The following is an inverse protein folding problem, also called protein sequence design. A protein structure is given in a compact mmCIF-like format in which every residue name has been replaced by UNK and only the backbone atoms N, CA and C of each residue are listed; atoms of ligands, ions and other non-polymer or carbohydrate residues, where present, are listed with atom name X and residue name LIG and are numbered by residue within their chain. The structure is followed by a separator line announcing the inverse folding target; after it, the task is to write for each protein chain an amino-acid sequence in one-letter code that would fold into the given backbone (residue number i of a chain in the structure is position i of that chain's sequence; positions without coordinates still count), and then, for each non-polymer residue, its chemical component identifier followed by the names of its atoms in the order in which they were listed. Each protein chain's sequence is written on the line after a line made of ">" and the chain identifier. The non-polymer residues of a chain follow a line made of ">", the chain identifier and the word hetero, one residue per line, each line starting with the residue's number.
data_IF_556435413241
#
_entry.id   IF_556435413241
#
_cell.length_a   1.000
_cell.length_b   1.000
_cell.length_c   1.000
_cell.angle_alpha   90.00
_cell.angle_beta   90.00
_cell.angle_gamma   90.00
#
_symmetry.space_group_name_H-M   'P 1'
#
loop_
_entity.id
_entity.type
_entity.pdbx_description
1 polymer ?
#
# COMPACT_ATOMS: atom_id res chain seq x y z
N UNK A 1 64.25 -34.90 17.16
CA UNK A 1 63.97 -34.45 18.16
C UNK A 1 62.17 -33.25 18.17
N UNK A 2 61.74 -34.69 18.82
CA UNK A 2 61.34 -34.56 20.35
C UNK A 2 60.62 -33.34 20.54
N UNK A 3 59.72 -33.52 21.61
CA UNK A 3 58.65 -34.22 21.62
C UNK A 3 58.01 -33.72 23.27
N UNK A 4 56.67 -34.41 23.53
CA UNK A 4 56.27 -34.43 25.01
C UNK A 4 54.81 -33.32 25.50
N UNK A 5 54.14 -33.71 25.09
CA UNK A 5 52.83 -33.60 26.50
C UNK A 5 52.89 -34.15 28.12
N UNK A 6 52.20 -34.07 28.75
CA UNK A 6 51.43 -32.78 29.43
C UNK A 6 51.16 -32.97 30.88
N UNK A 7 50.85 -32.42 31.89
CA UNK A 7 50.19 -32.85 33.18
C UNK A 7 49.03 -31.67 33.19
N UNK A 8 47.73 -32.33 33.84
CA UNK A 8 47.36 -33.49 35.04
C UNK A 8 47.57 -32.33 36.23
N UNK A 9 46.86 -32.34 37.55
CA UNK A 9 45.24 -32.88 37.93
C UNK A 9 44.92 -31.53 38.91
N UNK A 10 43.79 -32.07 39.31
CA UNK A 10 42.31 -33.05 39.00
C UNK A 10 41.48 -33.68 40.23
N UNK A 11 40.32 -33.38 40.51
CA UNK A 11 39.24 -34.02 41.87
C UNK A 11 39.63 -33.14 43.12
N UNK A 12 38.47 -33.07 43.91
CA UNK A 12 37.41 -34.18 44.04
C UNK A 12 36.56 -32.80 44.80
N UNK A 13 34.66 -32.60 44.32
CA UNK A 13 33.32 -33.82 45.17
C UNK A 13 32.98 -33.76 46.56
N UNK A 14 31.80 -33.86 46.63
CA UNK A 14 31.06 -33.61 47.98
C UNK A 14 30.17 -32.36 48.03
N UNK A 15 28.26 -32.55 47.92
CA UNK A 15 27.67 -33.66 48.51
C UNK A 15 27.94 -33.62 50.11
N UNK A 16 26.56 -33.77 50.33
CA UNK A 16 25.51 -33.96 50.26
C UNK A 16 24.08 -33.30 51.60
N UNK A 17 23.07 -33.20 50.89
CA UNK A 17 21.94 -32.74 52.02
C UNK A 17 21.45 -32.22 53.23
N UNK A 18 20.39 -31.93 53.50
CA UNK A 18 18.68 -32.25 52.91
C UNK A 18 18.13 -31.34 53.88
N UNK A 19 16.82 -31.61 53.71
CA UNK A 19 15.40 -31.45 54.40
C UNK A 19 15.10 -29.75 54.39
N UNK A 20 13.76 -29.51 54.75
CA UNK A 20 12.48 -30.06 54.12
C UNK A 20 11.31 -29.00 54.42
N UNK A 21 10.39 -28.47 53.88
CA UNK A 21 9.52 -27.93 53.97
C UNK A 21 8.57 -27.99 55.42
N UNK A 22 7.52 -27.27 56.16
CA UNK A 22 6.26 -27.20 56.09
C UNK A 22 5.56 -26.44 55.36
N UNK A 23 4.17 -26.81 55.68
CA UNK A 23 3.36 -25.93 54.95
C UNK A 23 2.45 -25.17 55.88
N UNK A 24 0.63 -24.16 55.13
CA UNK A 24 -0.07 -24.23 55.75
C UNK A 24 -0.37 -22.73 56.37
N UNK A 25 -1.33 -22.19 55.71
CA UNK A 25 -1.45 -20.85 56.55
C UNK A 25 -2.90 -19.69 55.34
N UNK A 26 -3.86 -19.88 55.45
CA UNK A 26 -4.69 -19.69 54.56
C UNK A 26 -5.53 -18.00 54.99
N UNK A 27 -6.02 -17.62 54.27
CA UNK A 27 -7.05 -16.86 55.05
C UNK A 27 -6.87 -15.41 54.85
N UNK A 28 -8.25 -14.27 55.23
CA UNK A 28 -9.54 -14.45 53.78
C UNK A 28 -9.65 -13.31 52.82
N UNK A 29 -10.96 -14.06 52.26
CA UNK A 29 -11.57 -12.86 51.39
C UNK A 29 -12.50 -11.83 52.29
N UNK A 30 -13.05 -10.90 52.17
CA UNK A 30 -14.15 -9.99 52.78
C UNK A 30 -15.13 -10.31 52.26
N UNK A 31 -16.50 -11.37 52.89
CA UNK A 31 -17.89 -11.15 52.30
C UNK A 31 -18.66 -10.44 53.50
N UNK A 32 -19.42 -9.24 53.62
CA UNK A 32 -20.44 -9.11 54.14
C UNK A 32 -21.19 -8.08 53.74
N UNK A 33 -22.53 -7.99 52.91
CA UNK A 33 -23.25 -7.26 52.99
C UNK A 33 -24.25 -6.32 54.25
N UNK A 34 -24.17 -5.09 54.11
CA UNK A 34 -24.94 -4.71 54.58
C UNK A 34 -25.50 -3.11 54.56
N UNK A 35 -27.12 -3.17 53.85
CA UNK A 35 -27.78 -2.03 53.50
C UNK A 35 -28.22 -0.73 54.45
N UNK A 36 -28.37 0.34 53.92
CA UNK A 36 -29.03 1.94 54.21
C UNK A 36 -28.15 3.20 53.60
N UNK A 37 -29.47 3.41 53.15
CA UNK A 37 -29.37 5.45 52.82
C UNK A 37 -28.30 6.02 52.16
N UNK A 38 -28.83 6.43 51.14
CA UNK A 38 -28.41 8.10 50.36
C UNK A 38 -28.75 9.18 51.59
N UNK A 39 -27.74 10.31 51.86
CA UNK A 39 -28.28 11.26 51.00
C UNK A 39 -27.43 11.83 49.70
N UNK A 40 -27.64 13.15 49.12
CA UNK A 40 -28.50 14.32 48.77
C UNK A 40 -28.05 14.69 47.74
N UNK A 41 -28.33 15.63 46.72
CA UNK A 41 -27.76 16.65 46.13
C UNK A 41 -26.23 17.33 45.93
N UNK A 42 -25.61 17.04 44.81
CA UNK A 42 -26.14 18.47 43.88
C UNK A 42 -25.78 18.16 41.91
N UNK A 43 -27.05 18.22 41.35
CA UNK A 43 -26.89 19.31 40.35
C UNK A 43 -25.94 19.84 39.99
N UNK A 44 -25.56 20.26 38.00
CA UNK A 44 -26.99 20.25 37.72
C UNK A 44 -26.07 19.16 36.04
N UNK A 45 -27.50 19.10 35.23
CA UNK A 45 -28.65 19.14 34.45
C UNK A 45 -28.36 19.44 32.98
N UNK A 46 -28.46 18.04 32.27
CA UNK A 46 -28.94 18.20 31.29
C UNK A 46 -30.23 18.47 30.48
N UNK A 47 -30.26 19.25 29.72
CA UNK A 47 -31.81 19.56 29.10
C UNK A 47 -32.26 18.58 27.85
N UNK A 48 -32.83 17.75 28.08
CA UNK A 48 -33.15 17.09 26.83
C UNK A 48 -34.41 17.85 26.30
N UNK A 49 -33.99 18.66 25.17
CA UNK A 49 -35.07 18.89 24.24
C UNK A 49 -36.00 18.01 23.40
N UNK A 50 -36.82 17.21 23.51
CA UNK A 50 -37.68 16.58 22.73
C UNK A 50 -38.97 17.93 21.89
N UNK A 51 -38.01 17.37 20.09
CA UNK A 51 -38.67 18.35 18.91
C UNK A 51 -40.02 17.25 18.42
N UNK A 52 -41.14 18.63 18.71
CA UNK A 52 -42.20 17.58 18.19
C UNK A 52 -42.57 17.84 15.97
N UNK A 53 -42.63 17.04 15.94
CA UNK A 53 -44.05 16.40 14.84
C UNK A 53 -44.86 17.05 14.85
N UNK A 54 -46.09 17.73 14.04
CA UNK A 54 -45.76 18.48 12.85
C UNK A 54 -46.00 19.19 12.27
N UNK A 55 -45.80 19.73 11.11
CA UNK A 55 -46.91 20.84 10.30
C UNK A 55 -47.06 21.02 8.77
N UNK A 56 -47.91 20.85 8.07
CA UNK A 56 -47.85 20.59 6.85
C UNK A 56 -48.14 22.21 5.92
N UNK A 57 -47.11 22.53 5.17
CA UNK A 57 -47.41 23.60 4.25
C UNK A 57 -48.78 23.61 3.57
N UNK A 58 -49.01 24.64 3.34
CA UNK A 58 -49.96 24.95 2.60
C UNK A 58 -50.35 24.59 1.04
N UNK A 59 -51.48 23.98 0.13
CA UNK A 59 -51.58 24.18 -1.12
C UNK A 59 -51.30 25.26 -1.62
N UNK A 60 -50.67 26.03 -2.55
CA UNK A 60 -50.30 27.11 -3.15
C UNK A 60 -50.07 27.60 -4.52
N UNK A 61 -50.84 26.91 -5.62
CA UNK A 61 -49.88 27.57 -6.81
C UNK A 61 -49.37 28.34 -7.45
N UNK A 62 -48.14 28.72 -7.15
CA UNK A 62 -47.66 29.71 -8.03
C UNK A 62 -47.00 29.38 -9.21
N UNK A 63 -47.73 29.74 -10.08
CA UNK A 63 -47.05 29.61 -11.55
C UNK A 63 -45.82 30.65 -11.64
N UNK A 64 -44.48 30.20 -10.94
CA UNK A 64 -43.60 30.96 -11.98
C UNK A 64 -42.70 30.41 -13.18
N UNK A 65 -43.41 31.32 -14.18
CA UNK A 65 -43.09 31.23 -15.79
C UNK A 65 -41.64 31.54 -15.73
N UNK A 66 -40.60 31.05 -16.77
CA UNK A 66 -38.90 31.01 -16.81
C UNK A 66 -39.27 32.64 -17.62
N UNK A 67 -38.45 33.61 -17.49
CA UNK A 67 -37.77 34.30 -17.96
C UNK A 67 -37.04 34.29 -18.47
N UNK A 68 -36.45 35.06 -19.81
CA UNK A 68 -35.71 34.42 -20.65
C UNK A 68 -33.92 34.65 -19.97
N UNK A 69 -33.35 33.42 -20.52
CA UNK A 69 -31.98 33.85 -20.02
C UNK A 69 -31.29 34.85 -20.91
N UNK A 70 -30.69 35.55 -20.32
CA UNK A 70 -29.20 36.58 -21.17
C UNK A 70 -28.52 35.75 -21.31
N UNK A 71 -27.90 35.37 -22.95
CA UNK A 71 -26.71 34.93 -23.48
C UNK A 71 -25.79 35.40 -22.63
N UNK A 72 -24.84 34.57 -22.12
CA UNK A 72 -23.44 35.00 -22.23
C UNK A 72 -22.77 35.33 -23.57
N UNK A 73 -22.03 35.85 -24.02
CA UNK A 73 -21.48 35.68 -25.33
C UNK A 73 -20.38 35.33 -25.36
N UNK A 74 -20.54 33.68 -26.21
CA UNK A 74 -19.72 32.66 -26.40
C UNK A 74 -18.14 33.35 -27.17
N UNK A 75 -17.02 32.93 -26.94
CA UNK A 75 -16.31 33.71 -27.35
C UNK A 75 -16.13 32.82 -28.40
N UNK A 76 -15.75 33.51 -30.04
CA UNK A 76 -15.88 32.84 -31.13
C UNK A 76 -15.21 31.56 -31.27
N UNK A 77 -15.66 30.56 -31.98
CA UNK A 77 -15.63 29.45 -32.29
C UNK A 77 -14.41 29.11 -33.59
N UNK A 78 -13.19 29.85 -33.85
CA UNK A 78 -12.68 29.38 -35.03
C UNK A 78 -12.49 27.94 -35.40
N UNK A 79 -12.46 27.61 -36.22
CA UNK A 79 -12.42 26.50 -36.95
C UNK A 79 -10.24 26.20 -36.55
N UNK A 80 -10.28 25.14 -36.59
CA UNK A 80 -9.37 24.58 -36.78
C UNK A 80 -9.29 22.72 -36.51
N UNK A 81 -7.87 22.00 -36.76
CA UNK A 81 -8.23 20.77 -37.02
C UNK A 81 -7.67 20.46 -35.77
N UNK A 82 -8.68 18.80 -36.00
CA UNK A 82 -8.50 17.72 -34.33
C UNK A 82 -7.29 17.06 -34.93
N UNK A 83 -6.39 17.68 -35.17
CA UNK A 83 -5.07 16.53 -35.51
C UNK A 83 -4.42 17.84 -36.15
N UNK A 84 -2.93 17.92 -35.74
CA UNK A 84 -2.24 19.00 -36.53
C UNK A 84 -2.10 20.14 -35.56
N UNK A 85 -1.63 20.14 -34.29
CA UNK A 85 -1.07 21.54 -33.92
C UNK A 85 0.25 21.65 -34.45
N UNK A 86 0.19 22.85 -35.06
CA UNK A 86 1.88 23.51 -35.29
C UNK A 86 2.49 23.15 -34.13
N UNK A 87 3.68 22.89 -34.01
CA UNK A 87 4.26 23.27 -32.54
C UNK A 87 5.20 24.56 -32.63
N UNK A 88 3.58 25.37 -31.66
CA UNK A 88 4.05 26.77 -31.31
C UNK A 88 5.29 26.38 -30.05
N UNK A 89 6.04 27.75 -30.27
CA UNK A 89 7.82 27.88 -29.65
C UNK A 89 7.25 27.50 -27.81
N UNK A 90 8.10 26.30 -27.66
CA UNK A 90 7.64 25.54 -26.85
C UNK A 90 7.71 26.25 -25.44
N UNK A 91 6.41 26.33 -24.31
CA UNK A 91 6.60 26.76 -23.35
C UNK A 91 7.95 26.64 -22.57
N UNK A 92 8.25 27.70 -21.88
CA UNK A 92 9.58 27.99 -20.58
C UNK A 92 9.52 27.41 -19.92
N UNK A 93 10.30 26.38 -19.59
CA UNK A 93 10.28 25.86 -17.43
C UNK A 93 10.29 27.27 -16.92
N UNK A 94 8.97 27.20 -15.63
CA UNK A 94 9.00 28.10 -14.67
C UNK A 94 10.14 28.22 -14.09
N UNK A 95 11.31 27.96 -14.12
CA UNK A 95 12.60 27.87 -13.16
C UNK A 95 13.54 28.34 -13.88
N UNK A 96 13.69 28.23 -14.90
CA UNK A 96 14.90 28.34 -15.96
C UNK A 96 14.17 28.58 -17.34
N UNK A 97 15.55 28.69 -18.50
CA UNK A 97 15.20 29.39 -19.75
C UNK A 97 15.06 28.12 -20.86
N UNK A 98 15.15 27.11 -20.08
CA UNK A 98 14.95 25.97 -20.82
C UNK A 98 13.69 25.25 -20.99
N UNK A 99 13.39 24.34 -22.47
CA UNK A 99 11.87 24.29 -22.78
C UNK A 99 11.36 23.30 -21.55
N UNK A 100 10.08 23.53 -21.70
CA UNK A 100 9.57 22.26 -20.68
C UNK A 100 8.71 21.04 -21.32
N UNK A 101 9.00 20.05 -20.50
CA UNK A 101 8.65 19.09 -21.00
C UNK A 101 7.36 18.43 -20.67
N UNK A 102 6.79 18.56 -19.66
CA UNK A 102 5.88 18.24 -18.89
C UNK A 102 5.32 19.99 -18.23
N UNK A 103 3.34 19.75 -17.92
CA UNK A 103 3.18 20.95 -17.39
C UNK A 103 2.07 20.01 -15.65
N UNK A 104 2.57 20.91 -15.04
CA UNK A 104 1.64 20.40 -13.43
C UNK A 104 0.50 20.64 -12.89
N UNK A 105 -0.10 20.20 -13.42
CA UNK A 105 -1.93 21.02 -13.81
C UNK A 105 -2.41 20.79 -12.22
N UNK A 106 -2.02 20.12 -11.32
CA UNK A 106 -2.10 21.22 -10.07
C UNK A 106 -1.18 22.01 -9.39
N UNK A 107 -0.39 22.62 -9.87
CA UNK A 107 0.60 23.76 -9.70
C UNK A 107 0.40 24.54 -10.58
N UNK A 108 0.13 24.04 -11.62
CA UNK A 108 0.56 25.50 -12.82
C UNK A 108 1.65 25.87 -13.05
N UNK A 109 2.97 24.94 -13.28
CA UNK A 109 4.07 25.05 -13.37
C UNK A 109 4.22 24.18 -14.60
N UNK A 110 5.47 24.80 -15.44
CA UNK A 110 5.69 24.30 -16.62
C UNK A 110 7.18 23.61 -16.39
N UNK A 111 7.75 22.70 -16.71
CA UNK A 111 9.36 22.03 -15.75
C UNK A 111 10.16 21.10 -17.38
N UNK A 112 11.06 21.68 -17.54
CA UNK A 112 11.81 21.10 -18.40
C UNK A 112 12.48 19.73 -17.06
N UNK A 113 13.09 18.64 -18.44
CA UNK A 113 13.67 17.51 -17.99
C UNK A 113 14.32 17.61 -16.20
N UNK A 114 15.68 18.57 -16.29
CA UNK A 114 16.29 18.52 -14.97
C UNK A 114 15.68 19.14 -13.59
N UNK A 115 14.59 19.86 -13.80
CA UNK A 115 13.86 20.82 -12.50
C UNK A 115 12.51 19.70 -12.75
N UNK A 116 12.07 18.70 -13.40
CA UNK A 116 11.54 17.51 -13.50
C UNK A 116 11.62 16.36 -12.62
N UNK A 117 13.20 15.88 -12.96
CA UNK A 117 13.45 14.85 -12.52
C UNK A 117 14.01 15.04 -10.78
N UNK A 118 14.58 16.24 -10.77
CA UNK A 118 14.82 17.12 -9.37
C UNK A 118 13.50 17.13 -8.69
N UNK A 119 12.56 17.20 -9.00
CA UNK A 119 11.39 17.26 -8.29
C UNK A 119 10.65 16.14 -7.80
N UNK A 120 10.55 15.28 -8.43
CA UNK A 120 10.42 13.83 -8.39
C UNK A 120 10.96 13.15 -7.40
N UNK A 121 12.84 13.32 -7.26
CA UNK A 121 13.48 12.47 -6.83
C UNK A 121 13.59 13.39 -5.24
N UNK A 122 13.28 14.73 -4.97
CA UNK A 122 12.85 15.37 -3.74
C UNK A 122 11.37 14.47 -3.21
N UNK A 123 10.99 14.69 -3.91
CA UNK A 123 8.95 13.54 -2.99
C UNK A 123 9.68 12.94 -3.00
N UNK A 124 10.27 11.54 -3.75
CA UNK A 124 10.69 10.28 -3.98
C UNK A 124 11.81 10.18 -2.11
N UNK A 125 12.93 10.96 -2.09
CA UNK A 125 13.62 11.00 -1.01
C UNK A 125 12.97 11.29 0.39
N UNK A 126 12.27 12.38 0.60
CA UNK A 126 11.36 12.92 1.58
C UNK A 126 10.60 11.52 1.93
N UNK A 127 9.62 11.42 0.87
CA UNK A 127 8.62 10.13 1.70
C UNK A 127 9.18 9.00 1.89
N UNK A 128 10.20 8.55 1.11
CA UNK A 128 11.18 7.09 1.33
C UNK A 128 11.38 7.27 3.33
N UNK A 129 12.47 8.55 3.25
CA UNK A 129 12.91 8.97 4.70
C UNK A 129 11.62 9.05 5.81
N UNK A 130 10.54 10.12 5.64
CA UNK A 130 9.73 9.73 6.40
C UNK A 130 8.77 8.51 6.37
N UNK A 131 9.12 7.51 5.24
CA UNK A 131 8.47 6.30 6.16
C UNK A 131 9.35 5.17 6.83
N UNK A 132 10.78 5.36 6.26
CA UNK A 132 11.78 4.64 7.35
C UNK A 132 11.69 5.47 8.11
N UNK A 133 12.05 6.77 9.01
CA UNK A 133 11.91 7.44 10.17
C UNK A 133 10.91 6.50 11.27
N UNK A 134 9.55 6.60 10.56
CA UNK A 134 8.59 6.03 11.44
C UNK A 134 8.63 4.77 11.91
N UNK A 135 8.83 3.24 10.75
CA UNK A 135 9.56 2.00 11.03
C UNK A 135 10.58 2.05 11.47
N UNK A 136 11.86 3.17 12.18
CA UNK A 136 12.53 2.81 12.57
C UNK A 136 13.73 2.19 11.88
N UNK A 137 13.59 1.80 10.32
CA UNK A 137 14.12 1.04 9.58
C UNK A 137 15.39 2.02 9.03
N UNK A 138 16.38 3.03 9.59
CA UNK A 138 16.88 3.82 9.08
C UNK A 138 18.49 3.65 9.29
N UNK A 139 19.18 2.38 9.87
CA UNK A 139 20.65 2.24 10.11
C UNK A 139 21.30 1.10 9.37
N UNK A 140 20.99 0.81 7.81
CA UNK A 140 21.13 -0.25 6.76
C UNK A 140 20.07 -1.14 7.02
N UNK A 141 19.11 -1.07 6.65
CA UNK A 141 17.86 -2.22 6.25
C UNK A 141 18.44 -2.45 5.19
N UNK A 142 17.71 -3.79 4.99
CA UNK A 142 17.35 -4.49 3.90
C UNK A 142 15.98 -4.15 3.22
N UNK A 143 16.08 -3.96 2.46
CA UNK A 143 14.72 -2.95 1.60
C UNK A 143 14.58 -4.43 0.67
N UNK A 144 13.30 -4.73 0.92
CA UNK A 144 12.56 -5.48 -0.47
C UNK A 144 12.50 -4.95 -1.39
N UNK A 145 12.23 -4.81 -2.94
CA UNK A 145 11.90 -3.91 -3.41
C UNK A 145 11.15 -4.27 -4.79
N UNK A 146 8.99 -4.62 -4.86
CA UNK A 146 8.47 -5.13 -5.51
C UNK A 146 8.41 -4.78 -7.09
N UNK A 147 9.45 -5.65 -7.80
CA UNK A 147 9.76 -5.03 -9.26
C UNK A 147 8.56 -6.26 -10.10
N UNK A 148 7.73 -5.34 -10.11
CA UNK A 148 6.95 -6.41 -11.20
C UNK A 148 7.56 -6.10 -12.86
N UNK A 149 8.16 -5.48 -13.30
CA UNK A 149 8.68 -5.03 -14.95
C UNK A 149 7.85 -4.01 -15.39
N UNK A 150 6.81 -3.44 -14.34
CA UNK A 150 5.98 -2.22 -15.36
C UNK A 150 6.95 -0.95 -14.86
N UNK A 151 6.09 0.32 -15.37
CA UNK A 151 6.83 1.46 -15.36
C UNK A 151 7.26 1.85 -14.13
N UNK A 152 6.35 1.77 -13.07
CA UNK A 152 6.32 2.40 -11.72
C UNK A 152 7.19 1.61 -10.93
N UNK A 153 7.44 0.18 -11.09
CA UNK A 153 7.78 -0.60 -10.39
C UNK A 153 9.53 -0.77 -10.34
N UNK A 154 9.73 -0.18 -11.62
CA UNK A 154 10.98 0.32 -12.93
C UNK A 154 11.41 1.31 -11.94
N UNK A 155 10.57 2.46 -11.97
CA UNK A 155 11.11 3.82 -11.72
C UNK A 155 11.04 4.27 -9.44
N UNK A 156 10.52 3.19 -9.51
CA UNK A 156 10.71 2.58 -7.58
C UNK A 156 12.32 2.39 -7.46
N UNK A 157 12.52 0.77 -8.34
CA UNK A 157 13.39 0.61 -7.92
C UNK A 157 14.90 1.27 -8.23
N UNK A 158 15.11 2.41 -9.53
CA UNK A 158 15.92 3.06 -9.91
C UNK A 158 16.07 4.12 -8.96
N UNK A 159 15.18 4.89 -8.03
CA UNK A 159 14.83 5.91 -7.53
C UNK A 159 15.33 5.34 -5.96
N UNK A 160 15.29 3.98 -5.63
CA UNK A 160 16.10 3.60 -4.56
C UNK A 160 17.30 3.33 -4.68
N UNK A 161 17.20 2.77 -5.91
CA UNK A 161 18.95 2.74 -6.02
C UNK A 161 20.11 3.80 -6.11
N UNK A 162 19.20 4.87 -6.81
CA UNK A 162 20.34 6.57 -6.97
C UNK A 162 20.07 7.20 -5.04
N UNK A 163 18.98 6.94 -4.31
CA UNK A 163 18.52 7.26 -3.28
C UNK A 163 19.24 6.55 -1.46
N UNK A 164 19.58 5.17 -2.12
CA UNK A 164 20.30 4.74 -0.83
C UNK A 164 21.64 3.53 -1.32
N UNK A 165 22.13 3.43 -2.88
CA UNK A 165 22.90 2.25 -3.24
C UNK A 165 24.22 2.80 -2.85
N UNK A 166 24.28 4.42 -2.84
CA UNK A 166 25.97 4.57 -2.44
C UNK A 166 25.89 4.88 -0.92
N UNK A 167 25.04 4.24 -0.28
CA UNK A 167 25.24 4.25 1.53
C UNK A 167 25.33 2.62 1.31
N UNK A 168 26.61 1.96 1.86
CA UNK A 168 26.93 0.45 1.54
C UNK A 168 26.57 -0.38 3.35
N UNK A 169 25.27 0.58 3.54
CA UNK A 169 24.75 -0.37 5.04
C UNK A 169 23.02 -0.69 4.15
N UNK A 170 22.79 0.37 3.36
CA UNK A 170 21.55 -0.63 2.87
C UNK A 170 22.06 -1.57 1.92
N UNK A 171 21.13 -2.57 1.55
CA UNK A 171 20.34 -3.61 0.55
C UNK A 171 19.62 -3.55 0.08
N UNK A 172 19.27 -3.68 -1.45
CA UNK A 172 18.47 -3.37 -2.01
C UNK A 172 18.18 -4.72 -2.43
N UNK A 173 16.90 -5.68 -2.14
CA UNK A 173 16.58 -6.84 -2.63
C UNK A 173 15.66 -6.47 -3.93
N UNK A 174 15.38 -6.72 -4.95
CA UNK A 174 14.15 -6.96 -6.12
C UNK A 174 13.72 -8.11 -6.09
N UNK A 175 12.47 -8.44 -5.97
CA UNK A 175 11.58 -9.29 -5.96
C UNK A 175 10.62 -9.25 -7.10
N UNK A 176 10.74 -10.20 -7.79
CA UNK A 176 9.41 -10.56 -8.78
C UNK A 176 8.62 -12.16 -8.23
N UNK A 177 7.43 -11.62 -9.08
CA UNK A 177 6.54 -12.78 -8.82
C UNK A 177 6.11 -12.95 -10.20
N UNK A 178 6.10 -14.41 -10.55
CA UNK A 178 5.03 -14.99 -11.82
C UNK A 178 4.16 -15.49 -11.50
N UNK A 179 2.97 -14.30 -11.76
CA UNK A 179 1.76 -15.00 -12.29
C UNK A 179 1.12 -15.72 -12.94
N UNK A 180 2.00 -16.37 -13.72
CA UNK A 180 1.83 -17.53 -14.32
C UNK A 180 0.66 -17.48 -15.54
N UNK A 181 0.45 -15.69 -16.09
CA UNK A 181 -0.23 -15.14 -17.19
C UNK A 181 0.74 -15.74 -18.98
N UNK A 182 0.29 -16.50 -19.24
CA UNK A 182 0.65 -16.24 -20.64
C UNK A 182 1.04 -15.35 -22.15
N UNK A 183 2.32 -15.18 -22.41
CA UNK A 183 2.10 -14.16 -23.31
C UNK A 183 1.89 -12.46 -22.50
N UNK A 184 2.01 -12.61 -21.41
CA UNK A 184 1.98 -11.33 -20.81
C UNK A 184 2.71 -11.14 -19.40
N UNK A 185 3.17 -11.79 -18.77
CA UNK A 185 4.42 -12.39 -17.50
C UNK A 185 5.58 -12.17 -17.71
N UNK A 186 6.17 -13.21 -18.53
CA UNK A 186 7.90 -13.26 -19.60
C UNK A 186 8.19 -12.14 -20.18
N UNK A 187 7.30 -11.15 -21.12
CA UNK A 187 7.93 -9.59 -21.37
C UNK A 187 8.62 -8.91 -20.30
N UNK A 188 7.73 -9.01 -19.22
CA UNK A 188 7.35 -8.35 -17.92
C UNK A 188 8.54 -8.78 -17.24
N UNK A 189 9.07 -10.26 -17.24
CA UNK A 189 10.05 -10.59 -16.46
C UNK A 189 11.16 -10.34 -17.09
N UNK A 190 11.60 -10.36 -18.13
CA UNK A 190 12.74 -9.84 -19.18
C UNK A 190 13.04 -8.23 -18.55
N UNK A 191 11.70 -7.70 -18.69
CA UNK A 191 11.82 -6.14 -18.12
C UNK A 191 12.32 -6.30 -16.82
N UNK A 192 12.04 -6.48 -15.93
CA UNK A 192 12.70 -6.87 -14.65
C UNK A 192 13.99 -6.85 -14.60
N UNK A 193 14.31 -8.47 -15.12
CA UNK A 193 16.00 -8.88 -15.28
C UNK A 193 16.70 -7.71 -15.93
N UNK A 194 16.15 -7.03 -17.25
CA UNK A 194 16.97 -6.12 -17.85
C UNK A 194 17.35 -5.13 -16.84
N UNK A 195 16.33 -4.57 -15.61
CA UNK A 195 16.32 -3.31 -15.23
C UNK A 195 17.55 -3.38 -13.98
N UNK A 196 17.22 -5.27 -13.26
CA UNK A 196 18.46 -5.71 -12.38
C UNK A 196 19.67 -5.60 -12.37
N UNK A 197 20.00 -6.06 -14.29
CA UNK A 197 21.25 -6.29 -14.44
C UNK A 197 22.00 -4.74 -14.54
N UNK A 198 21.20 -3.96 -15.21
CA UNK A 198 21.35 -2.33 -15.54
C UNK A 198 21.97 -1.50 -14.19
N UNK A 199 20.99 -2.23 -13.18
CA UNK A 199 21.46 -1.39 -11.43
C UNK A 199 22.11 -2.67 -10.83
N UNK A 200 22.80 -3.50 -11.45
CA UNK A 200 23.91 -4.49 -10.46
C UNK A 200 23.19 -4.67 -9.15
N UNK A 201 21.72 -5.35 -9.41
CA UNK A 201 21.44 -6.54 -8.16
C UNK A 201 21.21 -7.67 -8.63
N UNK A 202 20.84 -8.97 -7.53
CA UNK A 202 20.13 -9.94 -7.95
C UNK A 202 19.10 -9.54 -7.45
N UNK A 203 18.19 -10.28 -8.78
CA UNK A 203 16.64 -10.53 -9.18
C UNK A 203 16.32 -11.92 -8.42
N UNK A 204 14.94 -11.52 -7.54
CA UNK A 204 14.61 -13.02 -6.74
C UNK A 204 13.48 -13.12 -7.54
N UNK A 205 13.12 -14.03 -8.33
CA UNK A 205 11.79 -14.72 -8.85
C UNK A 205 11.02 -15.48 -8.15
N UNK A 206 9.94 -15.51 -7.56
CA UNK A 206 8.74 -16.43 -7.19
C UNK A 206 8.01 -16.77 -7.98
N UNK A 207 7.07 -17.63 -7.74
CA UNK A 207 5.95 -17.49 -8.84
C UNK A 207 4.32 -18.27 -7.94
N UNK A 208 3.48 -18.22 -8.34
CA UNK A 208 2.19 -18.51 -8.20
C UNK A 208 1.98 -19.98 -7.78
N UNK A 209 2.24 -20.85 -9.01
CA UNK A 209 2.45 -21.83 -9.48
C UNK A 209 3.68 -22.36 -7.86
N UNK A 210 4.58 -22.16 -7.93
CA UNK A 210 5.34 -22.47 -6.49
C UNK A 210 5.06 -22.29 -5.16
N UNK A 211 4.03 -21.09 -5.20
CA UNK A 211 3.55 -20.51 -4.04
C UNK A 211 2.74 -21.14 -3.04
N UNK A 212 1.20 -21.16 -4.18
CA UNK A 212 0.01 -21.50 -4.01
C UNK A 212 -0.38 -22.57 -5.08
N UNK A 213 0.41 -23.08 -5.43
CA UNK A 213 -0.30 -24.59 -6.71
C UNK A 213 -1.02 -24.17 -7.78
N UNK A 214 -1.14 -22.72 -8.13
CA UNK A 214 -2.37 -22.26 -8.93
C UNK A 214 -1.61 -20.79 -9.88
N UNK A 215 -1.51 -21.13 -11.20
CA UNK A 215 -1.29 -19.52 -11.84
C UNK A 215 -2.77 -18.67 -12.15
N UNK A 216 -2.49 -17.80 -12.24
CA UNK A 216 -3.91 -16.47 -12.42
C UNK A 216 -4.50 -16.94 -13.51
N UNK A 217 -3.73 -17.40 -14.67
CA UNK A 217 -4.62 -17.96 -15.60
C UNK A 217 -5.40 -19.14 -15.39
N UNK A 218 -4.87 -20.35 -14.69
CA UNK A 218 -5.90 -20.93 -14.37
C UNK A 218 -6.77 -20.19 -13.34
N UNK A 219 -7.06 -19.47 -12.29
CA UNK A 219 -7.62 -19.47 -11.46
C UNK A 219 -8.91 -18.55 -12.58
N UNK A 220 -8.65 -17.86 -13.43
CA UNK A 220 -9.48 -16.96 -14.70
C UNK A 220 -10.16 -18.24 -15.21
N UNK A 221 -10.16 -19.48 -15.46
CA UNK A 221 -10.60 -20.27 -16.16
C UNK A 221 -11.46 -21.26 -15.08
N UNK A 222 -11.44 -21.24 -13.76
CA UNK A 222 -12.49 -21.88 -13.07
C UNK A 222 -13.53 -20.94 -12.55
N UNK A 223 -15.02 -21.04 -12.56
CA UNK A 223 -15.86 -21.03 -12.06
C UNK A 223 -16.24 -20.67 -10.54
N UNK A 224 -15.38 -20.26 -10.02
CA UNK A 224 -15.30 -19.86 -8.35
C UNK A 224 -15.68 -18.22 -8.57
N UNK A 225 -16.57 -17.88 -7.30
CA UNK A 225 -16.55 -16.61 -6.97
C UNK A 225 -15.94 -15.35 -6.83
N UNK A 226 -14.51 -16.47 -6.41
CA UNK A 226 -13.47 -15.50 -6.61
C UNK A 226 -12.90 -14.96 -8.04
N UNK A 227 -12.81 -13.55 -8.51
CA UNK A 227 -12.88 -13.00 -9.73
C UNK A 227 -10.73 -13.04 -9.84
N UNK A 228 -10.75 -13.50 -11.13
CA UNK A 228 -9.18 -13.49 -11.00
C UNK A 228 -8.26 -12.64 -10.53
N UNK A 229 -8.25 -11.23 -10.62
CA UNK A 229 -7.79 -10.07 -10.33
C UNK A 229 -7.90 -10.46 -8.27
N UNK A 230 -8.86 -10.60 -7.65
CA UNK A 230 -9.06 -10.65 -6.38
C UNK A 230 -8.03 -11.67 -5.92
N UNK A 231 -7.99 -13.28 -6.59
CA UNK A 231 -7.13 -14.18 -5.92
C UNK A 231 -5.80 -13.64 -6.22
N UNK A 232 -5.22 -13.23 -7.63
CA UNK A 232 -3.59 -12.92 -7.98
C UNK A 232 -3.40 -11.79 -6.86
N UNK A 233 -4.45 -10.90 -6.47
CA UNK A 233 -4.14 -9.84 -5.52
C UNK A 233 -3.70 -10.16 -4.20
N UNK A 234 -4.31 -11.39 -3.74
CA UNK A 234 -4.14 -12.20 -2.38
C UNK A 234 -2.68 -12.92 -2.68
N UNK A 235 -2.44 -13.68 -3.84
CA UNK A 235 -1.44 -14.47 -3.87
C UNK A 235 0.17 -13.88 -3.64
N UNK A 236 0.35 -12.53 -4.69
CA UNK A 236 0.90 -11.36 -4.70
C UNK A 236 1.26 -11.02 -3.42
N UNK A 237 0.57 -10.73 -2.63
CA UNK A 237 0.74 -10.20 -1.39
C UNK A 237 0.92 -11.02 -0.29
N UNK A 238 0.68 -12.63 -0.86
CA UNK A 238 1.53 -13.41 0.22
C UNK A 238 3.02 -14.16 -0.35
N UNK A 239 3.17 -14.40 -1.77
CA UNK A 239 4.34 -14.11 -2.17
C UNK A 239 5.18 -13.28 -2.11
N UNK A 240 5.18 -11.85 -2.14
CA UNK A 240 5.88 -11.04 -1.53
C UNK A 240 6.38 -11.18 -0.40
N UNK A 241 5.17 -11.06 0.78
CA UNK A 241 5.69 -11.00 2.06
C UNK A 241 6.74 -12.46 2.55
N UNK A 242 5.95 -13.29 1.96
CA UNK A 242 7.37 -14.42 2.42
C UNK A 242 8.65 -14.08 1.38
N UNK A 243 8.93 -14.23 0.26
CA UNK A 243 10.26 -14.08 -0.71
C UNK A 243 10.78 -12.96 0.20
N UNK A 244 10.37 -11.70 0.95
CA UNK A 244 10.41 -10.78 1.41
C UNK A 244 11.23 -10.96 3.07
N UNK A 245 10.91 -12.19 3.87
CA UNK A 245 10.98 -13.01 4.80
C UNK A 245 12.45 -13.64 4.56
N UNK A 246 12.12 -14.79 3.35
CA UNK A 246 13.09 -15.64 3.20
C UNK A 246 14.19 -14.67 2.77
N UNK A 247 14.47 -13.81 2.47
CA UNK A 247 15.68 -12.41 2.37
C UNK A 247 15.91 -12.08 3.37
N UNK A 248 15.59 -11.77 4.76
CA UNK A 248 15.26 -11.05 5.80
C UNK A 248 15.43 -9.78 5.76
N UNK A 249 14.48 -9.24 5.13
CA UNK A 249 14.23 -8.10 4.77
C UNK A 249 13.76 -6.93 6.14
N UNK A 250 13.83 -6.10 6.03
CA UNK A 250 13.03 -5.68 6.96
C UNK A 250 12.17 -4.55 6.73
N UNK A 251 11.88 -4.01 5.43
CA UNK A 251 11.04 -3.29 4.74
C UNK A 251 10.48 -3.85 3.31
N UNK A 252 9.20 -3.81 2.81
CA UNK A 252 9.02 -4.49 1.15
C UNK A 252 8.22 -2.57 0.86
N UNK A 253 9.51 -2.04 0.25
CA UNK A 253 9.16 -1.40 -0.86
C UNK A 253 7.54 -1.41 -2.05
N UNK A 254 6.54 -0.63 -1.94
CA UNK A 254 5.91 -1.22 -3.53
C UNK A 254 5.77 0.27 -4.09
N UNK A 255 5.83 -0.04 -5.65
CA UNK A 255 5.20 0.89 -6.85
C UNK A 255 4.53 2.05 -6.70
N UNK A 256 3.48 1.81 -5.81
CA UNK A 256 2.08 2.72 -5.31
C UNK A 256 2.07 4.11 -5.91
N UNK A 257 1.93 4.89 -6.79
CA UNK A 257 1.68 6.38 -6.73
C UNK A 257 0.94 7.02 -6.27
N UNK A 258 0.50 8.14 -6.47
CA UNK A 258 -0.45 9.30 -5.66
C UNK A 258 -1.64 8.98 -6.61
N UNK A 259 -1.71 8.56 -7.65
CA UNK A 259 -3.19 8.40 -8.34
C UNK A 259 -3.65 6.79 -7.88
N UNK A 260 -2.76 5.52 -7.70
CA UNK A 260 -2.89 4.48 -6.79
C UNK A 260 -3.46 4.55 -5.66
N UNK A 261 -2.67 5.35 -4.77
CA UNK A 261 -3.22 5.92 -3.69
C UNK A 261 -4.34 6.40 -2.84
N UNK A 262 -4.73 7.28 -4.10
CA UNK A 262 -6.09 8.45 -3.99
C UNK A 262 -7.33 7.69 -4.66
N UNK A 263 -7.27 6.69 -5.12
CA UNK A 263 -8.36 5.37 -5.79
C UNK A 263 -8.81 4.67 -4.64
N UNK A 264 -7.63 4.08 -4.04
CA UNK A 264 -7.91 3.27 -2.78
C UNK A 264 -8.57 4.46 -1.87
N UNK A 265 -7.93 5.44 -1.64
CA UNK A 265 -9.01 6.50 -0.58
C UNK A 265 -10.29 6.54 -1.07
N UNK A 266 -10.84 6.91 -2.18
CA UNK A 266 -11.99 7.18 -2.66
C UNK A 266 -12.61 5.85 -2.48
N UNK A 267 -12.29 4.81 -3.22
CA UNK A 267 -12.36 3.37 -2.96
C UNK A 267 -13.55 2.88 -1.54
N UNK A 268 -12.12 3.02 -0.35
CA UNK A 268 -12.46 2.45 0.86
C UNK A 268 -13.86 3.88 1.33
N UNK A 269 -13.47 5.33 1.18
CA UNK A 269 -14.10 6.11 1.49
C UNK A 269 -16.04 6.07 1.09
N UNK A 270 -16.27 5.52 -0.12
CA UNK A 270 -17.16 4.98 -0.96
C UNK A 270 -17.73 3.24 -0.40
N UNK A 271 -17.29 3.06 0.51
CA UNK A 271 -17.44 1.53 1.15
C UNK A 271 -17.72 1.96 2.33
N UNK A 272 -17.55 3.45 3.10
CA UNK A 272 -17.73 3.46 4.22
C UNK A 272 -16.87 2.76 5.13
N UNK A 273 -15.22 1.90 4.74
CA UNK A 273 -14.40 1.09 4.86
C UNK A 273 -13.26 1.90 5.87
N UNK A 274 -13.51 2.16 6.90
CA UNK A 274 -12.72 2.93 8.02
C UNK A 274 -11.58 2.13 8.22
N UNK A 275 -11.96 0.74 9.01
CA UNK A 275 -10.67 -0.25 9.39
C UNK A 275 -9.54 -0.03 7.77
N UNK A 276 -10.18 -0.88 6.88
CA UNK A 276 -9.70 -1.31 5.41
C UNK A 276 -8.50 0.12 5.18
N UNK A 277 -9.15 1.71 5.64
CA UNK A 277 -8.22 2.90 5.39
C UNK A 277 -6.95 3.09 6.84
N UNK A 278 -7.20 2.03 7.96
CA UNK A 278 -6.24 1.78 8.64
C UNK A 278 -5.01 1.16 8.02
N UNK A 279 -5.61 -0.13 7.53
CA UNK A 279 -4.64 -1.26 6.83
C UNK A 279 -3.87 -0.87 5.92
N UNK A 280 -3.97 0.76 4.76
CA UNK A 280 -3.32 0.29 3.68
C UNK A 280 -2.01 1.15 4.19
N UNK A 281 -1.36 0.68 3.17
CA UNK A 281 -0.15 1.33 3.90
C UNK A 281 -0.03 2.94 2.96
N UNK A 282 1.14 3.97 3.74
CA UNK A 282 2.56 3.27 4.37
C UNK A 282 2.28 2.43 5.59
N UNK A 283 3.37 1.27 5.77
CA UNK A 283 2.98 1.24 7.42
C UNK A 283 3.51 1.69 8.26
N UNK A 284 3.75 2.49 9.62
CA UNK A 284 4.31 2.72 10.59
C UNK A 284 4.61 1.44 11.61
N UNK A 285 4.17 0.69 11.81
CA UNK A 285 4.14 -0.58 12.51
C UNK A 285 3.59 -2.20 11.93
N UNK A 286 4.23 -3.18 11.80
CA UNK A 286 3.50 -4.57 11.48
C UNK A 286 3.99 -5.64 12.60
N UNK A 287 2.62 -6.64 12.55
CA UNK A 287 2.57 -7.48 13.31
C UNK A 287 4.07 -8.12 13.28
N UNK A 288 4.34 -9.18 13.68
CA UNK A 288 5.43 -10.12 13.46
C UNK A 288 4.87 -11.05 12.69
N UNK A 289 5.72 -11.68 11.64
CA UNK A 289 6.01 -12.67 10.29
C UNK A 289 5.28 -12.04 9.15
N UNK A 290 4.79 -9.92 9.20
CA UNK A 290 4.40 -9.32 7.87
C UNK A 290 5.86 -8.36 8.19
N UNK A 291 5.79 -8.19 6.94
CA UNK A 291 6.49 -7.02 6.84
C UNK A 291 6.01 -6.01 6.33
N UNK A 292 6.47 -4.62 7.13
CA UNK A 292 6.13 -3.01 6.87
C UNK A 292 5.99 -2.85 5.14
N UNK A 293 5.19 -2.72 4.90
CA UNK A 293 4.96 -2.17 3.79
C UNK A 293 5.43 -0.20 3.03
N UNK A 294 6.40 0.29 2.77
CA UNK A 294 6.81 1.47 1.93
C UNK A 294 5.84 2.17 0.67
N UNK A 295 5.36 3.24 0.64
CA UNK A 295 5.35 3.85 -1.07
C UNK A 295 5.89 5.08 -1.03
N UNK A 296 7.22 4.82 -1.37
CA UNK A 296 7.76 6.01 -1.53
C UNK A 296 7.34 7.25 -2.97
N UNK A 297 6.30 6.16 -3.71
CA UNK A 297 6.10 7.22 -4.69
C UNK A 297 4.34 7.81 -4.50
N UNK A 298 4.09 7.56 -3.40
CA UNK A 298 2.94 8.40 -3.02
C UNK A 298 2.31 9.39 -3.33
N UNK A 299 3.70 10.61 -3.58
CA UNK A 299 3.61 11.73 -3.50
C UNK A 299 3.77 12.22 -5.02
N UNK A 300 4.02 11.31 -6.35
CA UNK A 300 4.09 11.63 -7.39
C UNK A 300 3.21 11.22 -8.11
N UNK A 301 2.40 11.76 -9.41
CA UNK A 301 1.10 11.12 -9.69
C UNK A 301 1.73 10.21 -11.07
N UNK A 302 1.46 9.23 -11.68
CA UNK A 302 1.31 7.60 -12.23
C UNK A 302 1.94 8.95 -13.75
N UNK A 303 1.70 9.77 -13.68
CA UNK A 303 1.70 10.22 -15.29
C UNK A 303 3.64 11.30 -15.20
N UNK A 304 3.68 11.95 -13.73
CA UNK A 304 5.09 12.07 -13.06
C UNK A 304 6.19 10.66 -13.11
N UNK A 305 5.49 9.57 -12.21
CA UNK A 305 6.17 8.42 -12.87
C UNK A 305 6.71 7.61 -13.58
N UNK A 306 5.79 7.82 -14.91
CA UNK A 306 5.83 7.69 -16.15
C UNK A 306 7.04 8.15 -16.84
N UNK A 307 6.72 9.77 -17.26
CA UNK A 307 7.45 10.75 -17.53
C UNK A 307 9.09 10.49 -16.96
N UNK A 308 9.03 10.61 -15.55
CA UNK A 308 10.69 10.23 -15.09
C UNK A 308 11.23 8.75 -15.59
N UNK A 309 10.59 7.54 -15.35
CA UNK A 309 11.15 6.23 -16.29
C UNK A 309 11.58 6.90 -17.96
N UNK A 310 10.60 7.49 -18.56
CA UNK A 310 10.58 7.79 -20.39
C UNK A 310 11.90 8.21 -19.93
N UNK A 311 12.30 9.84 -19.24
CA UNK A 311 13.53 10.51 -19.17
C UNK A 311 14.62 9.70 -18.74
N UNK A 312 14.56 8.89 -17.73
CA UNK A 312 16.00 7.79 -17.13
C UNK A 312 16.04 6.93 -18.53
N UNK A 313 15.16 7.09 -19.28
CA UNK A 313 15.09 5.53 -20.39
C UNK A 313 15.04 4.07 -19.87
N UNK A 314 14.37 3.84 -18.71
CA UNK A 314 14.32 2.11 -18.24
C UNK A 314 13.75 1.43 -18.82
N UNK A 315 14.09 0.51 -18.80
CA UNK A 315 13.43 -0.98 -19.61
C UNK A 315 12.30 -1.47 -18.49
N UNK A 316 10.99 -1.15 -19.06
CA UNK A 316 9.92 -1.47 -18.40
C UNK A 316 9.13 -2.27 -19.96
N UNK A 317 8.31 -3.30 -19.03
CA UNK A 317 6.97 -3.18 -20.40
C UNK A 317 5.44 -2.97 -19.76
N UNK A 318 5.29 -2.13 -21.25
CA UNK A 318 4.15 -1.16 -20.84
C UNK A 318 2.36 -1.83 -21.36
N UNK A 319 2.63 -3.04 -21.45
CA UNK A 319 1.25 -4.11 -21.97
C UNK A 319 0.37 -3.88 -20.55
N UNK A 320 -1.05 -3.64 -20.71
CA UNK A 320 -2.00 -3.91 -19.72
C UNK A 320 -1.94 -5.56 -19.52
N UNK A 321 -2.61 -5.86 -18.26
CA UNK A 321 -2.70 -7.20 -17.94
C UNK A 321 -4.01 -8.03 -18.88
N UNK A 322 -4.20 -8.73 -19.09
CA UNK A 322 -5.31 -9.49 -20.06
C UNK A 322 -6.98 -9.41 -18.71
N UNK A 323 -6.88 -9.49 -18.07
CA UNK A 323 -7.49 -9.97 -17.01
C UNK A 323 -8.02 -8.51 -16.33
N UNK A 324 -7.01 -7.48 -16.50
CA UNK A 324 -7.37 -6.24 -15.95
C UNK A 324 -8.94 -5.24 -16.39
N UNK A 325 -9.08 -5.97 -17.84
CA UNK A 325 -10.61 -5.82 -18.21
C UNK A 325 -12.02 -5.45 -17.12
N UNK A 326 -11.28 -6.80 -16.43
CA UNK A 326 -13.09 -6.97 -15.53
C UNK A 326 -13.08 -6.82 -13.97
N UNK A 327 -11.89 -5.79 -13.26
CA UNK A 327 -11.13 -4.94 -12.47
C UNK A 327 -12.53 -4.34 -12.06
N UNK A 328 -13.33 -4.06 -10.93
CA UNK A 328 -14.44 -3.18 -10.24
C UNK A 328 -13.24 -1.92 -9.56
N UNK A 329 -12.27 -2.15 -9.76
CA UNK A 329 -11.31 -1.14 -9.67
C UNK A 329 -11.11 -0.04 -11.13
N UNK A 330 -11.30 -0.32 -11.97
CA UNK A 330 -10.83 0.69 -13.10
C UNK A 330 -12.46 1.38 -13.38
N UNK A 331 -13.42 1.12 -12.62
CA UNK A 331 -14.70 2.17 -12.31
C UNK A 331 -14.26 3.62 -11.53
N UNK A 332 -13.38 3.14 -10.24
CA UNK A 332 -13.25 3.90 -9.45
C UNK A 332 -11.80 5.06 -10.21
N UNK A 333 -11.05 4.32 -10.63
CA UNK A 333 -10.32 5.26 -11.57
C UNK A 333 -10.79 6.12 -12.49
N UNK A 334 -11.73 5.57 -13.05
CA UNK A 334 -12.42 6.50 -14.10
C UNK A 334 -13.25 7.52 -13.38
N UNK A 335 -14.33 7.56 -12.02
CA UNK A 335 -14.51 8.49 -11.31
C UNK A 335 -13.36 9.40 -10.86
N UNK A 336 -12.16 9.01 -10.24
CA UNK A 336 -11.38 9.85 -9.69
C UNK A 336 -10.64 10.68 -11.46
N UNK A 337 -10.84 10.24 -12.22
CA UNK A 337 -9.91 10.88 -13.09
C UNK A 337 -11.13 12.22 -13.88
N UNK A 338 -12.41 11.99 -13.68
CA UNK A 338 -13.45 12.81 -13.87
C UNK A 338 -13.49 14.04 -12.80
N UNK A 339 -13.14 13.51 -11.38
CA UNK A 339 -12.94 14.49 -10.43
C UNK A 339 -11.78 15.38 -10.55
N UNK A 340 -10.83 14.57 -11.49
CA UNK A 340 -9.32 15.70 -11.51
C UNK A 340 -9.90 16.51 -12.52
N UNK A 341 -10.23 16.32 -13.20
CA UNK A 341 -10.30 17.16 -14.65
C UNK A 341 -11.28 18.62 -14.39
N UNK A 342 -11.88 18.57 -12.96
CA UNK A 342 -12.35 19.63 -12.61
C UNK A 342 -11.50 20.14 -11.39
N UNK A 343 -11.29 19.53 -10.53
CA UNK A 343 -10.20 19.86 -9.56
C UNK A 343 -8.75 18.89 -9.32
N UNK A 344 -7.38 19.69 -10.22
CA UNK A 344 -6.55 18.92 -10.39
C UNK A 344 -5.70 18.47 -9.32
N UNK A 345 -6.17 19.42 -8.83
CA UNK A 345 -5.16 18.92 -6.65
C UNK A 345 -6.44 17.40 -5.86
N UNK A 346 -7.23 17.31 -6.41
CA UNK A 346 -8.19 16.10 -6.36
C UNK A 346 -7.07 15.13 -5.28
N UNK A 347 -6.57 14.36 -5.93
CA UNK A 347 -5.57 13.62 -5.83
C UNK A 347 -4.90 13.49 -4.13
N UNK A 348 -4.23 14.86 -4.50
CA UNK A 348 -3.69 15.42 -3.09
C UNK A 348 -4.35 15.70 -2.39
N UNK A 349 -5.72 15.75 -2.47
CA UNK A 349 -6.42 16.45 -1.48
C UNK A 349 -7.22 14.81 -0.55
N UNK A 350 -7.23 13.68 -1.62
CA UNK A 350 -7.53 12.59 -0.95
C UNK A 350 -6.54 11.85 -0.22
N UNK A 351 -5.42 11.51 -0.80
CA UNK A 351 -3.69 11.24 0.45
C UNK A 351 -3.76 12.31 1.54
N UNK A 352 -4.04 13.38 1.53
CA UNK A 352 -4.10 14.24 2.21
C UNK A 352 -5.12 14.22 3.83
N UNK A 353 -6.34 13.54 3.46
CA UNK A 353 -7.18 13.01 4.09
C UNK A 353 -7.54 11.79 4.62
N UNK A 354 -6.90 10.57 3.87
CA UNK A 354 -6.08 9.49 4.22
C UNK A 354 -5.33 9.82 5.26
N UNK A 355 -4.37 10.30 5.38
CA UNK A 355 -3.47 10.62 6.11
C UNK A 355 -3.51 11.51 7.68
N UNK A 356 -4.85 12.32 7.63
CA UNK A 356 -5.91 12.86 8.24
C UNK A 356 -6.47 11.82 9.20
N UNK A 357 -7.56 10.77 8.72
CA UNK A 357 -8.02 10.10 8.92
C UNK A 357 -6.90 9.01 9.69
N UNK A 358 -6.28 8.71 9.44
CA UNK A 358 -5.21 7.69 10.05
C UNK A 358 -5.17 8.65 11.33
N UNK A 359 -3.97 9.44 11.79
CA UNK A 359 -3.79 10.55 12.60
C UNK A 359 -4.74 10.66 13.37
N UNK A 360 -6.15 10.08 13.48
CA UNK A 360 -7.71 10.97 13.91
C UNK A 360 -8.42 9.44 14.83
N UNK A 361 -7.92 8.10 13.81
CA UNK A 361 -8.34 7.26 14.04
C UNK A 361 -7.78 5.80 14.66
N UNK A 362 -6.00 6.51 14.69
CA UNK A 362 -5.30 5.49 15.56
C UNK A 362 -5.10 5.75 16.92
N UNK A 363 -5.71 7.69 16.94
CA UNK A 363 -5.71 7.66 18.23
C UNK A 363 -6.63 7.21 18.99
N UNK A 364 -7.67 5.99 18.92
CA UNK A 364 -8.49 4.78 19.70
C UNK A 364 -8.08 3.64 18.86
N UNK A 365 -7.34 2.73 19.72
CA UNK A 365 -7.70 1.18 19.19
C UNK A 365 -7.29 0.95 18.53
N UNK A 366 -6.26 1.33 18.28
CA UNK A 366 -5.62 -0.22 16.67
C UNK A 366 -6.08 -1.32 17.26
N UNK A 367 -6.31 -2.38 16.26
CA UNK A 367 -7.30 -3.15 16.32
C UNK A 367 -5.83 -4.67 16.80
N UNK A 368 -5.58 -4.87 18.48
CA UNK A 368 -4.36 -6.03 18.50
C UNK A 368 -5.42 -7.59 18.54
N UNK A 369 -5.84 -7.54 16.84
CA UNK A 369 -5.79 -8.87 16.65
C UNK A 369 -4.44 -9.89 16.45
N UNK A 370 -4.43 -10.49 17.48
CA UNK A 370 -2.72 -11.19 17.59
C UNK A 370 -3.28 -12.49 16.29
N UNK A 371 -2.01 -12.59 15.71
CA UNK A 371 -1.91 -13.22 14.47
C UNK A 371 -1.17 -14.58 14.99
N UNK A 372 -2.54 -15.74 14.05
CA UNK A 372 -1.52 -16.73 14.29
C UNK A 372 -0.82 -17.36 13.39
N UNK A 373 -0.30 -18.56 13.57
CA UNK A 373 0.49 -19.22 12.25
C UNK A 373 -0.86 -20.04 11.33
N UNK A 374 -0.93 -19.85 10.14
CA UNK A 374 -1.37 -20.13 9.65
C UNK A 374 -1.11 -22.25 9.64
N UNK A 375 -2.03 -23.16 9.78
CA UNK A 375 -1.61 -24.63 9.97
C UNK A 375 -1.08 -25.24 8.44
N UNK A 376 -1.71 -24.21 7.58
CA UNK A 376 -0.83 -25.53 6.04
C UNK A 376 0.68 -24.51 5.98
N UNK A 377 0.62 -23.00 5.83
CA UNK A 377 1.54 -22.78 5.60
C UNK A 377 2.66 -22.06 6.32
N UNK A 378 1.65 -21.79 7.62
CA UNK A 378 2.37 -21.11 8.49
C UNK A 378 2.63 -19.73 8.77
N UNK A 379 2.35 -18.43 7.23
CA UNK A 379 2.22 -17.36 7.65
C UNK A 379 1.00 -17.13 8.46
N UNK A 380 1.24 -15.89 8.71
CA UNK A 380 0.39 -15.01 9.76
C UNK A 380 -1.09 -14.91 9.42
N UNK A 381 -2.05 -15.26 10.39
CA UNK A 381 -3.28 -15.29 10.01
C UNK A 381 -4.92 -15.27 11.19
N UNK A 382 -5.43 -14.50 10.97
CA UNK A 382 -6.56 -13.84 11.71
C UNK A 382 -7.14 -14.83 12.32
N UNK A 383 -6.68 -16.01 13.10
CA UNK A 383 -7.00 -17.56 13.61
C UNK A 383 -7.28 -18.42 12.35
N UNK A 384 -6.88 -19.54 12.42
CA UNK A 384 -6.76 -20.67 11.19
C UNK A 384 -6.31 -20.41 10.06
N UNK A 385 -6.56 -21.02 9.00
CA UNK A 385 -6.10 -20.81 7.61
C UNK A 385 -6.18 -19.50 7.03
N UNK A 386 -4.75 -19.26 6.87
CA UNK A 386 -5.23 -17.61 6.22
C UNK A 386 -5.44 -17.69 4.78
N UNK A 387 -6.02 -16.05 4.42
CA UNK A 387 -6.61 -16.33 3.01
C UNK A 387 -6.17 -16.43 2.19
N UNK A 388 -4.92 -16.68 1.43
CA UNK A 388 -4.32 -17.52 0.11
C UNK A 388 -4.54 -19.46 0.13
N UNK A 389 -4.04 -19.75 1.38
CA UNK A 389 -4.87 -21.39 1.69
C UNK A 389 -6.16 -21.86 1.43
N UNK A 390 -7.40 -20.38 2.20
CA UNK A 390 -8.08 -20.74 1.58
C UNK A 390 -9.17 -20.45 0.44
N UNK A 391 -8.10 -19.91 -0.64
CA UNK A 391 -8.79 -19.65 -1.68
C UNK A 391 -8.37 -20.83 -2.51
N UNK A 392 -6.75 -21.01 -2.55
CA UNK A 392 -6.56 -22.19 -2.49
C UNK A 392 -7.44 -23.43 -2.84
N UNK A 393 -7.49 -23.78 -1.52
CA UNK A 393 -8.37 -24.61 -1.27
C UNK A 393 -10.43 -24.65 -2.04
N UNK A 394 -10.60 -23.22 -2.12
CA UNK A 394 -11.65 -22.70 -2.54
C UNK A 394 -11.48 -23.54 -4.33
N UNK A 395 -10.32 -23.60 -5.00
CA UNK A 395 -10.50 -23.46 -6.15
C UNK A 395 -10.05 -24.88 -6.74
N UNK A 396 -9.16 -25.40 -5.53
CA UNK A 396 -9.10 -27.58 -5.77
C UNK A 396 -10.61 -27.96 -5.58
N UNK A 397 -11.48 -27.88 -4.91
CA UNK A 397 -12.75 -27.80 -4.59
C UNK A 397 -13.32 -28.05 -6.03
N UNK A 398 -13.64 -26.65 -6.87
CA UNK A 398 -13.81 -26.08 -7.72
C UNK A 398 -13.41 -26.94 -9.03
N UNK A 399 -12.23 -26.79 -9.15
CA UNK A 399 -11.53 -28.00 -10.22
C UNK A 399 -11.89 -29.77 -10.17
N UNK A 400 -11.93 -30.41 -9.02
CA UNK A 400 -12.38 -31.53 -8.19
C UNK A 400 -13.97 -31.72 -9.15
N UNK A 401 -14.81 -30.92 -8.70
CA UNK A 401 -16.25 -30.92 -9.59
C UNK A 401 -16.38 -30.88 -10.83
N UNK A 402 -15.23 -30.63 -11.86
CA UNK A 402 -15.21 -29.97 -13.05
C UNK A 402 -14.82 -31.31 -14.08
#
# INVERSE_FOLDING_TARGET
>A
MEASVPSSAGRQSGSVSSTRAPAAGAVPEPTSSANVTRPANNRFAWAATTMPSPWLPPTGLVSVSPGPRSARPTPDRGHSSKYGAEIEVGVQCSACESPAVTHLDYAGRDLCADHFQRLVESRFKKQLREQLEALGAGEGARIAVGLSGGKDSSTLTALLVDALGPDPRFEIVPISVDEGIPGYRGPALSSAEELADQLDLDLRVVSHEDDHGWTTDEVAQTETEGKPCGTCGVFRRSSLNQAARDEDCDVLAVGHNLDDCAETTLMNLLRSDLEQVLRTGPHEQAPEGLIPRVKPLRSCTEREVALYGVIEELPYHGAECPHAAEATRRTYRSLLLDLVDHEPSARHRLLSLEDKLKDRLDAGEADETELEPCPECGEPSAGGECRACQLAAELEAAHADA
#
